data_IF_177484797646
#
_entry.id   IF_177484797646
#
_cell.length_a   1.000
_cell.length_b   1.000
_cell.length_c   1.000
_cell.angle_alpha   90.00
_cell.angle_beta   90.00
_cell.angle_gamma   90.00
#
_symmetry.space_group_name_H-M   'P 1'
#
loop_
_entity.id
_entity.type
_entity.pdbx_description
1 polymer ?
#
# COMPACT_ATOMS: atom_id res chain seq x y z
N UNK A 1 -5.72 21.27 -7.50
CA UNK A 1 -4.84 20.41 -7.30
C UNK A 1 -4.39 19.48 -8.17
N UNK A 2 -3.08 19.52 -8.54
CA UNK A 2 -2.92 17.91 -9.66
C UNK A 2 -3.24 16.93 -9.11
N UNK A 3 -4.11 15.59 -9.59
CA UNK A 3 -3.92 14.42 -9.17
C UNK A 3 -2.76 13.46 -8.45
N UNK A 4 -2.41 12.80 -7.72
CA UNK A 4 -1.48 11.92 -7.44
C UNK A 4 -1.49 10.75 -8.32
N UNK A 5 -2.47 10.59 -8.76
CA UNK A 5 -2.28 9.17 -9.89
C UNK A 5 -2.85 9.90 -11.35
N UNK A 6 -2.45 9.29 -12.17
CA UNK A 6 -2.61 10.13 -14.03
C UNK A 6 -4.14 8.80 -14.03
N UNK A 7 -4.52 9.35 -15.45
CA UNK A 7 -5.75 8.83 -15.89
C UNK A 7 -5.18 7.19 -16.09
N UNK A 8 -4.08 6.68 -16.58
CA UNK A 8 -3.82 5.21 -17.03
C UNK A 8 -3.70 4.24 -15.48
N UNK A 9 -3.60 5.01 -14.35
CA UNK A 9 -3.88 4.26 -13.05
C UNK A 9 -4.88 4.31 -12.59
N UNK A 10 -5.75 5.65 -12.71
CA UNK A 10 -7.09 5.69 -12.23
C UNK A 10 -8.41 4.94 -12.49
N UNK A 11 -7.62 4.46 -13.94
CA UNK A 11 -8.78 3.44 -14.87
C UNK A 11 -8.31 2.18 -14.70
N UNK A 12 -7.45 1.65 -13.79
CA UNK A 12 -7.61 0.27 -13.37
C UNK A 12 -8.53 0.25 -12.17
N UNK A 13 -8.59 -1.35 -11.95
CA UNK A 13 -9.59 -1.78 -11.10
C UNK A 13 -9.78 -1.40 -9.85
N UNK A 14 -10.61 -1.05 -8.95
CA UNK A 14 -10.45 -0.98 -7.34
C UNK A 14 -10.07 -2.10 -6.15
N UNK A 15 -9.13 -2.05 -5.76
CA UNK A 15 -8.77 -2.89 -4.63
C UNK A 15 -9.98 -3.11 -3.84
N UNK A 16 -10.06 -4.23 -3.30
CA UNK A 16 -11.41 -4.61 -2.76
C UNK A 16 -10.67 -4.31 -1.04
N UNK A 17 -10.40 -3.15 -0.23
CA UNK A 17 -9.68 -2.89 1.18
C UNK A 17 -10.91 -2.70 1.58
N UNK A 18 -11.03 -3.47 2.63
CA UNK A 18 -12.08 -2.96 3.78
C UNK A 18 -11.63 -2.11 4.57
N UNK A 19 -11.16 -0.58 4.41
CA UNK A 19 -10.66 0.02 5.10
C UNK A 19 -11.22 1.57 5.02
N UNK A 20 -12.10 2.15 5.58
CA UNK A 20 -11.94 3.69 4.82
C UNK A 20 -11.22 4.49 4.61
N UNK A 21 -11.82 5.44 3.80
CA UNK A 21 -10.59 6.50 3.64
C UNK A 21 -9.21 5.82 3.17
N UNK A 22 -9.73 5.00 2.08
CA UNK A 22 -8.58 4.22 1.41
C UNK A 22 -9.03 4.30 -0.46
N UNK A 23 -8.01 4.69 -1.28
CA UNK A 23 -8.45 4.67 -2.72
C UNK A 23 -6.96 3.70 -3.33
N UNK A 24 -7.52 2.65 -3.80
CA UNK A 24 -6.39 1.92 -4.37
C UNK A 24 -6.64 1.38 -5.41
N UNK A 25 -5.72 1.61 -6.59
CA UNK A 25 -6.02 0.91 -7.88
C UNK A 25 -5.07 -0.05 -8.37
N UNK A 26 -5.58 -1.10 -8.57
CA UNK A 26 -4.85 -2.67 -8.61
C UNK A 26 -4.34 -2.73 -10.40
N UNK A 27 -3.35 -2.93 -10.05
CA UNK A 27 -2.62 -3.67 -11.58
C UNK A 27 -2.62 -5.06 -11.35
N UNK A 28 -3.01 -6.11 -11.98
CA UNK A 28 -2.83 -7.48 -12.01
C UNK A 28 -1.67 -8.50 -12.74
N UNK A 29 -0.85 -8.82 -12.24
CA UNK A 29 0.06 -9.20 -13.04
C UNK A 29 -0.29 -10.80 -13.00
N UNK A 30 0.72 -11.77 -13.61
CA UNK A 30 1.09 -13.13 -13.66
C UNK A 30 0.98 -13.57 -12.28
N UNK A 31 1.92 -13.40 -11.15
CA UNK A 31 2.30 -13.55 -10.41
C UNK A 31 2.75 -12.70 -8.72
N UNK A 32 2.23 -11.49 -9.34
CA UNK A 32 2.47 -10.44 -8.42
C UNK A 32 1.08 -9.42 -8.67
N UNK A 33 1.16 -8.06 -7.94
CA UNK A 33 0.25 -7.01 -7.79
C UNK A 33 0.56 -6.10 -7.69
N UNK A 34 0.47 -5.26 -8.27
CA UNK A 34 0.96 -3.73 -8.12
C UNK A 34 -0.23 -2.94 -7.94
N UNK A 35 -0.48 -1.98 -6.41
CA UNK A 35 -1.48 -1.12 -6.23
C UNK A 35 -0.97 0.17 -6.05
N UNK A 36 -1.70 1.00 -6.15
CA UNK A 36 -1.52 2.81 -5.93
C UNK A 36 -2.54 2.93 -5.37
N UNK A 37 -2.01 3.32 -4.17
CA UNK A 37 -2.71 3.64 -2.72
C UNK A 37 -2.66 4.92 -2.49
N UNK A 38 -4.05 5.87 -1.82
CA UNK A 38 -4.10 7.48 -1.62
C UNK A 38 -5.32 7.12 -0.10
N UNK A 39 -5.03 7.75 0.51
CA UNK A 39 -5.55 7.98 2.03
C UNK A 39 -6.04 9.25 2.45
N UNK A 40 -6.75 9.33 2.45
CA UNK A 40 -7.44 10.29 2.79
C UNK A 40 -7.64 11.01 4.88
N UNK A 41 -7.60 9.79 5.52
CA UNK A 41 -7.55 9.34 6.55
C UNK A 41 -6.59 9.08 7.61
N UNK A 42 -6.45 9.01 8.34
CA UNK A 42 -5.25 8.31 9.57
C UNK A 42 -6.30 7.04 9.86
N UNK A 43 -4.83 5.66 9.50
CA UNK A 43 -5.34 4.70 9.64
C UNK A 43 -4.19 3.61 10.32
N UNK A 44 -4.50 2.75 11.37
CA UNK A 44 -3.91 1.49 12.04
C UNK A 44 -4.46 0.46 11.27
N UNK A 45 -3.12 -0.23 10.92
CA UNK A 45 -3.23 -1.09 10.40
C UNK A 45 -2.91 -2.42 11.10
N UNK A 46 -3.82 -3.61 11.34
CA UNK A 46 -3.07 -4.53 12.63
C UNK A 46 -1.97 -5.77 12.14
N UNK A 47 -1.32 -5.83 13.04
CA UNK A 47 -0.37 -7.10 12.50
C UNK A 47 -0.40 -8.33 11.94
N UNK A 48 -0.27 -8.39 10.83
CA UNK A 48 -0.03 -9.15 10.02
C UNK A 48 0.87 -9.67 9.38
N UNK A 49 0.67 -10.65 8.03
CA UNK A 49 1.86 -11.41 7.02
C UNK A 49 1.54 -11.78 6.19
N UNK A 50 2.13 -11.70 4.93
CA UNK A 50 2.24 -12.47 3.70
C UNK A 50 3.59 -12.65 3.02
N UNK A 51 3.17 -12.79 1.78
CA UNK A 51 4.53 -12.84 0.65
C UNK A 51 5.16 -11.54 0.80
N UNK A 52 6.33 -11.54 -0.06
CA UNK A 52 7.05 -10.03 -0.06
C UNK A 52 6.57 -8.67 -0.48
N UNK A 53 6.84 -8.10 -0.19
CA UNK A 53 6.02 -6.57 -0.10
C UNK A 53 7.20 -5.51 -0.59
N UNK A 54 7.65 -5.10 -1.56
CA UNK A 54 7.65 -3.54 -1.31
C UNK A 54 6.97 -2.37 -2.07
N UNK A 55 7.17 -1.26 -1.60
CA UNK A 55 6.42 0.02 -1.58
C UNK A 55 7.87 1.28 -1.64
N UNK A 56 7.36 2.22 -2.24
CA UNK A 56 7.83 3.47 -2.47
C UNK A 56 6.42 5.06 -1.76
N UNK A 57 7.25 5.56 -1.20
CA UNK A 57 6.31 6.61 -0.57
C UNK A 57 6.25 7.87 -1.14
N UNK A 58 4.96 8.18 -2.33
CA UNK A 58 4.68 9.06 -2.77
C UNK A 58 4.72 10.31 -2.08
N UNK A 59 3.80 10.35 -1.14
CA UNK A 59 3.32 11.21 -0.30
C UNK A 59 3.28 11.04 1.16
N UNK A 60 3.04 12.34 1.64
CA UNK A 60 2.78 12.22 2.67
C UNK A 60 3.76 11.14 4.16
N UNK A 61 3.35 10.33 5.16
CA UNK A 61 4.31 9.58 6.14
C UNK A 61 3.41 8.30 6.40
N UNK A 62 4.61 7.76 6.65
CA UNK A 62 3.78 6.06 7.32
C UNK A 62 4.77 5.62 8.47
N UNK A 63 4.27 5.05 9.46
CA UNK A 63 5.31 4.53 10.89
C UNK A 63 5.14 2.81 9.95
N UNK A 64 5.62 1.93 9.50
CA UNK A 64 5.64 0.66 9.44
C UNK A 64 6.65 0.16 10.52
N UNK A 65 5.93 -0.70 11.45
CA UNK A 65 6.87 -1.93 12.38
C UNK A 65 7.01 -3.54 11.32
N UNK A 66 8.26 -3.31 11.20
CA UNK A 66 8.08 -4.63 10.95
C UNK A 66 9.39 -5.47 11.62
N UNK A 67 9.52 -7.17 11.89
CA UNK A 67 9.96 -7.72 12.86
C UNK A 67 9.68 -7.19 13.87
N UNK A 68 9.08 -6.25 14.65
CA UNK A 68 9.14 -5.64 16.08
C UNK A 68 9.92 -4.33 16.03
N UNK A 69 10.80 -4.13 14.75
CA UNK A 69 11.28 -2.77 14.63
C UNK A 69 10.61 -2.00 14.07
N UNK A 70 10.12 -0.70 14.65
CA UNK A 70 9.48 0.78 14.21
C UNK A 70 10.40 1.17 13.33
N UNK A 71 9.79 1.79 12.08
CA UNK A 71 10.37 2.63 10.92
C UNK A 71 9.45 3.55 10.49
N UNK A 72 10.04 4.85 10.24
CA UNK A 72 8.84 6.05 9.96
C UNK A 72 9.84 6.10 8.25
N UNK A 73 8.80 6.34 7.33
CA UNK A 73 8.85 6.51 6.01
C UNK A 73 7.99 7.80 5.35
N UNK A 74 8.81 8.09 3.96
CA UNK A 74 8.13 9.69 4.05
C UNK A 74 8.89 9.33 2.36
N UNK A 75 7.91 10.76 1.91
CA UNK A 75 8.24 11.05 0.20
C UNK A 75 9.90 10.50 -0.03
N UNK A 76 9.52 9.78 -1.02
CA UNK A 76 11.18 9.51 -1.56
C UNK A 76 11.92 8.16 -1.30
N UNK A 77 11.45 7.39 0.32
CA UNK A 77 11.89 6.60 0.61
C UNK A 77 10.91 5.07 0.30
N UNK A 78 11.70 4.20 0.60
CA UNK A 78 11.60 2.71 -0.04
C UNK A 78 11.80 1.61 1.08
N UNK A 79 10.61 0.75 1.33
CA UNK A 79 10.55 -0.12 2.28
C UNK A 79 11.10 -1.62 1.61
N UNK A 80 10.70 -2.73 2.40
CA UNK A 80 11.28 -3.94 1.66
C UNK A 80 10.62 -4.98 3.31
N UNK A 81 9.42 -5.67 2.70
CA UNK A 81 8.66 -6.55 4.28
C UNK A 81 9.40 -8.10 3.29
N UNK A 82 9.77 -9.01 3.83
CA UNK A 82 9.91 -10.15 3.41
C UNK A 82 9.11 -10.95 3.46
N UNK A 83 8.46 -11.89 3.00
CA UNK A 83 7.85 -12.90 2.93
C UNK A 83 8.03 -13.09 4.36
N UNK A 84 6.38 -13.73 5.34
CA UNK A 84 6.13 -13.86 6.59
C UNK A 84 6.94 -13.23 7.50
N UNK A 85 7.20 -11.85 7.10
CA UNK A 85 7.59 -11.10 8.49
C UNK A 85 6.39 -10.29 8.85
N UNK A 86 6.12 -10.33 10.12
CA UNK A 86 5.30 -9.91 10.68
C UNK A 86 5.25 -8.05 10.68
N UNK A 87 4.33 -7.61 10.33
CA UNK A 87 4.42 -6.40 10.09
C UNK A 87 2.54 -5.22 10.12
N UNK A 88 3.08 -4.28 11.15
CA UNK A 88 1.93 -3.53 11.04
C UNK A 88 1.99 -2.22 10.54
N UNK A 89 1.10 -1.13 10.45
CA UNK A 89 1.11 0.47 9.89
C UNK A 89 0.34 1.22 10.68
N UNK A 90 1.01 2.23 10.94
CA UNK A 90 0.51 3.64 11.10
C UNK A 90 0.32 4.42 9.94
N UNK A 91 -0.91 4.77 9.18
CA UNK A 91 -0.76 5.66 8.10
C UNK A 91 -1.46 6.42 8.17
N UNK A 92 -0.84 7.88 7.92
CA UNK A 92 -1.45 9.60 8.54
C UNK A 92 -2.22 9.61 7.14
N UNK A 93 -3.22 10.65 7.36
CA UNK A 93 -3.93 11.29 6.12
C UNK A 93 -3.01 12.20 5.03
N UNK A 94 -3.49 11.91 3.92
CA UNK A 94 -2.60 12.37 2.72
C UNK A 94 -1.49 11.37 2.03
N UNK A 95 -1.62 10.19 2.67
CA UNK A 95 -0.35 8.98 2.01
C UNK A 95 -0.45 8.67 1.35
N UNK A 96 0.42 8.78 0.29
CA UNK A 96 0.11 7.96 -1.13
C UNK A 96 1.25 6.88 -1.18
N UNK A 97 1.34 5.63 -2.27
CA UNK A 97 2.43 4.71 -2.48
C UNK A 97 2.25 4.04 -3.62
N UNK A 98 2.85 3.59 -3.71
CA UNK A 98 3.08 2.37 -5.32
C UNK A 98 3.96 1.25 -4.15
N UNK A 99 3.14 0.21 -4.28
CA UNK A 99 3.56 -0.85 -4.18
C UNK A 99 3.06 -2.15 -4.71
N UNK A 100 4.78 -2.82 -4.80
CA UNK A 100 5.11 -4.56 -6.29
C UNK A 100 4.51 -5.89 -4.09
N UNK A 101 3.37 -6.15 -4.77
CA UNK A 101 3.38 -7.72 -3.92
C UNK A 101 3.63 -9.01 -4.59
N UNK A 102 4.24 -9.98 -3.91
CA UNK A 102 5.16 -10.80 -4.76
C UNK A 102 4.17 -11.86 -4.69
N UNK A 103 2.31 -11.66 -4.82
CA UNK A 103 1.40 -12.08 -4.68
C UNK A 103 0.24 -11.84 -5.39
N UNK A 104 -0.18 -12.83 -6.28
CA UNK A 104 -1.23 -13.11 -7.42
C UNK A 104 -2.65 -12.26 -6.54
N UNK A 105 -2.74 -12.87 -5.26
CA UNK A 105 -3.97 -12.85 -4.98
C UNK A 105 -4.43 -12.00 -3.54
N UNK A 106 -3.04 -10.92 -3.58
CA UNK A 106 -3.38 -10.42 -2.19
C UNK A 106 -4.90 -9.40 -1.65
N UNK A 107 -4.99 -8.75 -3.01
CA UNK A 107 -6.70 -8.04 -3.61
C UNK A 107 -6.81 -8.87 -4.20
N UNK A 108 -8.62 -8.61 -4.34
CA UNK A 108 -9.45 -8.78 -5.11
C UNK A 108 -10.09 -7.38 -6.42
N UNK A 109 -10.94 -7.36 -6.45
CA UNK A 109 -11.15 -5.95 -7.97
C UNK A 109 -12.59 -6.16 -6.31
N UNK A 110 -12.70 -4.60 -6.16
CA UNK A 110 -13.82 -4.44 -5.71
C UNK A 110 -14.98 -4.31 -6.64
N UNK A 111 -16.01 -4.69 -6.35
CA UNK A 111 -17.45 -5.19 -7.68
C UNK A 111 -17.97 -4.38 -6.99
#
# INVERSE_FOLDING_TARGET
MIPIFPKPIVDLPEADIPINGIKAFLSQGLKHQIVFMEFSEDIDVPEHFHESQWGIVLEGKIELTIDGVKNVFVKGDRFFIAKNIKHSAKIYTGYASMEFFDQVDRYKEKK
#
